data_IF_464125132345
#
_entry.id   IF_464125132345
#
_cell.length_a   1.000
_cell.length_b   1.000
_cell.length_c   1.000
_cell.angle_alpha   90.00
_cell.angle_beta   90.00
_cell.angle_gamma   90.00
#
_symmetry.space_group_name_H-M   'P 1'
#
loop_
_entity.id
_entity.type
_entity.pdbx_description
1 polymer ?
#
# COMPACT_ATOMS: atom_id res chain seq x y z
N UNK A 1 7.36 20.06 -16.95
CA UNK A 1 6.32 18.99 -16.54
C UNK A 1 6.18 17.37 -17.02
N UNK A 2 7.01 16.79 -18.52
CA UNK A 2 6.93 15.65 -18.38
C UNK A 2 7.89 14.83 -17.37
N UNK A 3 8.53 15.25 -17.21
CA UNK A 3 9.74 14.91 -16.06
C UNK A 3 9.03 14.75 -14.59
N UNK A 4 8.65 15.58 -14.41
CA UNK A 4 7.91 15.54 -13.25
C UNK A 4 6.82 14.19 -12.92
N UNK A 5 5.62 14.62 -13.92
CA UNK A 5 5.27 12.88 -14.03
C UNK A 5 5.35 11.78 -14.00
N UNK A 6 6.68 11.93 -14.67
CA UNK A 6 7.64 10.26 -14.62
C UNK A 6 7.95 9.90 -12.79
N UNK A 7 8.47 11.34 -12.64
CA UNK A 7 9.02 11.01 -11.18
C UNK A 7 7.61 10.68 -10.36
N UNK A 8 6.49 11.31 -10.40
CA UNK A 8 5.29 11.22 -9.82
C UNK A 8 4.87 10.18 -9.88
N UNK A 9 4.82 9.11 -11.01
CA UNK A 9 4.80 7.83 -11.54
C UNK A 9 5.12 6.74 -10.94
N UNK A 10 6.62 7.34 -11.24
CA UNK A 10 7.48 6.50 -10.15
C UNK A 10 7.41 6.02 -9.05
N UNK A 11 7.51 7.23 -8.07
CA UNK A 11 6.92 7.60 -6.60
C UNK A 11 5.57 6.48 -6.27
N UNK A 12 4.81 6.63 -7.42
CA UNK A 12 3.20 5.95 -6.74
C UNK A 12 3.59 4.41 -6.94
N UNK A 13 4.30 3.89 -7.94
CA UNK A 13 4.43 2.60 -8.47
C UNK A 13 5.77 2.07 -7.21
N UNK A 14 6.21 2.91 -6.68
CA UNK A 14 7.41 2.17 -5.50
C UNK A 14 6.62 1.97 -4.03
N UNK A 15 5.89 2.88 -3.95
CA UNK A 15 4.88 2.73 -2.71
C UNK A 15 3.72 1.82 -2.66
N UNK A 16 3.58 1.54 -4.05
CA UNK A 16 2.54 0.25 -4.51
C UNK A 16 3.14 -1.05 -4.38
N UNK A 17 4.57 -0.84 -4.74
CA UNK A 17 5.29 -2.26 -4.38
C UNK A 17 5.87 -2.57 -3.43
N UNK A 18 5.99 -1.41 -2.42
CA UNK A 18 6.15 -1.89 -0.78
C UNK A 18 4.99 -2.37 -0.01
N UNK A 19 3.71 -1.09 -0.59
CA UNK A 19 2.42 -1.36 0.35
C UNK A 19 2.26 -2.74 -0.33
N UNK A 20 2.05 -3.79 -1.28
CA UNK A 20 1.62 -4.98 -1.43
C UNK A 20 2.34 -6.13 -0.40
N UNK A 21 3.59 -6.39 0.07
CA UNK A 21 4.04 -7.19 0.68
C UNK A 21 3.66 -7.05 1.79
N UNK A 22 3.08 -5.85 2.74
CA UNK A 22 2.54 -5.22 3.63
C UNK A 22 1.69 -5.97 3.94
N UNK A 23 0.48 -5.89 2.93
CA UNK A 23 -0.82 -5.90 3.10
C UNK A 23 -1.04 -7.58 3.06
N UNK A 24 -0.31 -8.19 2.10
CA UNK A 24 -0.17 -9.52 1.90
C UNK A 24 0.47 -10.63 3.19
N UNK A 25 0.70 -10.22 3.80
CA UNK A 25 1.52 -10.41 5.13
C UNK A 25 0.23 -10.02 6.09
N UNK A 26 -0.93 -8.82 6.40
CA UNK A 26 -1.36 -8.71 6.99
C UNK A 26 -2.50 -9.78 6.93
N UNK A 27 -3.07 -10.05 5.76
CA UNK A 27 -4.29 -11.16 5.33
C UNK A 27 -3.20 -12.46 5.79
N UNK A 28 -2.57 -12.83 5.79
CA UNK A 28 -1.91 -14.17 6.12
C UNK A 28 -1.81 -13.94 7.70
N UNK A 29 -1.69 -13.20 8.05
CA UNK A 29 -2.09 -12.73 9.83
C UNK A 29 -3.38 -13.01 10.04
N UNK A 30 -4.33 -12.38 9.52
CA UNK A 30 -5.66 -12.49 9.53
C UNK A 30 -6.55 -13.82 9.38
N UNK A 31 -5.92 -14.45 8.32
CA UNK A 31 -6.08 -15.67 8.25
C UNK A 31 -5.80 -16.94 9.17
N UNK A 32 -4.34 -16.53 9.90
CA UNK A 32 -3.90 -16.74 11.00
C UNK A 32 -4.94 -17.12 11.96
N UNK A 33 -5.60 -15.66 12.43
CA UNK A 33 -6.64 -15.61 13.56
C UNK A 33 -7.72 -16.14 13.48
N UNK A 34 -7.87 -16.72 11.94
CA UNK A 34 -9.09 -17.51 11.44
C UNK A 34 -9.25 -19.33 11.35
N UNK A 35 -7.63 -19.23 11.84
CA UNK A 35 -7.12 -21.18 11.86
C UNK A 35 -7.10 -21.27 13.33
N UNK A 36 -6.51 -20.46 13.88
CA UNK A 36 -6.20 -20.83 15.77
C UNK A 36 -6.97 -19.36 16.48
N UNK A 37 -6.96 -20.17 17.44
CA UNK A 37 -7.29 -19.71 19.01
C UNK A 37 -6.91 -18.77 19.73
N UNK A 38 -5.37 -18.14 19.06
CA UNK A 38 -4.77 -17.09 19.13
C UNK A 38 -5.28 -15.72 18.97
N UNK A 39 -6.57 -15.42 18.96
CA UNK A 39 -6.96 -14.44 18.63
C UNK A 39 -6.49 -12.83 18.52
N UNK A 40 -6.04 -12.59 19.70
CA UNK A 40 -5.54 -11.14 20.29
C UNK A 40 -3.99 -10.87 19.68
N UNK A 41 -3.02 -11.74 19.73
CA UNK A 41 -1.56 -11.34 19.40
C UNK A 41 -1.65 -11.57 17.51
N UNK A 42 -2.28 -12.29 16.87
CA UNK A 42 -2.31 -12.39 15.55
C UNK A 42 -3.29 -11.16 14.66
N UNK A 43 -4.27 -10.83 15.77
CA UNK A 43 -5.01 -9.50 15.30
C UNK A 43 -4.26 -8.17 15.33
N UNK A 44 -3.39 -7.99 16.23
CA UNK A 44 -2.66 -6.92 16.87
C UNK A 44 -1.63 -6.84 15.72
N UNK A 45 -0.66 -7.90 15.43
CA UNK A 45 0.05 -7.91 14.55
C UNK A 45 -0.10 -7.72 13.46
N UNK A 46 -1.37 -8.04 12.52
CA UNK A 46 -2.01 -8.10 11.22
C UNK A 46 -3.08 -6.74 11.25
N UNK A 47 -3.36 -5.78 12.00
CA UNK A 47 -4.00 -4.75 11.84
C UNK A 47 -2.69 -3.71 12.14
N UNK A 48 -1.12 -3.89 12.61
CA UNK A 48 -0.39 -3.34 13.05
C UNK A 48 0.04 -2.87 11.25
N UNK A 49 0.26 -4.21 10.84
CA UNK A 49 0.49 -4.51 9.07
C UNK A 49 -0.34 -3.66 8.29
N UNK A 50 -1.71 -3.78 8.76
CA UNK A 50 -2.47 -3.10 7.60
C UNK A 50 -2.13 -1.44 8.02
N UNK A 51 -2.07 -0.85 8.69
CA UNK A 51 -1.87 0.43 9.36
C UNK A 51 -0.41 0.96 8.57
N UNK A 52 0.62 -0.22 8.71
CA UNK A 52 2.06 0.38 8.34
C UNK A 52 1.83 -0.18 6.65
N UNK A 53 1.06 -0.76 6.10
CA UNK A 53 1.04 -1.07 4.85
C UNK A 53 0.08 -0.09 3.79
N UNK A 54 -1.41 0.35 4.37
CA UNK A 54 -2.25 1.48 3.95
C UNK A 54 -1.71 2.51 3.46
N UNK A 55 -0.82 3.38 4.20
CA UNK A 55 -0.83 4.67 4.17
C UNK A 55 0.52 4.90 3.01
N UNK A 56 1.52 3.70 2.81
CA UNK A 56 1.94 4.16 1.08
C UNK A 56 1.60 3.72 -0.27
N UNK A 57 -0.02 2.60 0.32
CA UNK A 57 -0.79 1.83 -0.74
C UNK A 57 -1.52 3.46 -1.68
N UNK A 58 -2.27 4.26 -0.50
CA UNK A 58 -2.75 5.67 -0.61
C UNK A 58 -2.19 6.95 -1.58
N UNK A 59 -1.19 6.50 -0.35
CA UNK A 59 -0.43 7.64 -1.25
C UNK A 59 0.26 7.52 -2.34
N UNK A 60 0.64 6.27 -2.78
CA UNK A 60 1.36 5.68 -3.98
C UNK A 60 0.13 5.76 -5.09
N UNK A 61 -1.52 5.65 -4.75
CA UNK A 61 -2.79 5.34 -5.68
C UNK A 61 -2.56 7.02 -5.90
N UNK A 62 -2.57 7.95 -5.15
CA UNK A 62 -2.71 9.50 -5.16
C UNK A 62 -1.19 9.88 -5.59
N UNK A 63 -0.33 9.81 -5.66
CA UNK A 63 0.93 9.97 -6.56
C UNK A 63 0.54 9.72 -8.05
N UNK A 64 0.05 8.38 -8.48
CA UNK A 64 0.35 7.76 -9.68
C UNK A 64 -1.28 8.42 -10.28
N UNK A 65 -2.38 8.32 -9.78
CA UNK A 65 -3.12 9.72 -9.89
C UNK A 65 -3.24 11.21 -10.72
N UNK A 66 -2.05 11.87 -9.76
CA UNK A 66 -2.01 13.27 -9.92
C UNK A 66 -0.48 12.96 -11.51
N UNK A 67 0.10 12.05 -11.10
CA UNK A 67 0.92 11.82 -12.46
C UNK A 67 0.45 11.62 -13.79
N UNK A 68 -0.40 10.75 -13.70
CA UNK A 68 -1.59 10.94 -14.79
C UNK A 68 -2.35 11.77 -15.51
N UNK A 69 -2.84 12.94 -14.30
CA UNK A 69 -3.93 13.70 -14.71
C UNK A 69 -2.98 14.70 -15.25
N UNK A 70 -1.94 14.77 -14.86
CA UNK A 70 -0.80 16.06 -14.84
C UNK A 70 0.15 16.04 -16.76
N UNK A 71 -0.17 14.36 -16.84
CA UNK A 71 0.00 13.81 -18.48
C UNK A 71 -0.96 14.55 -19.34
N UNK A 72 -2.34 14.15 -19.09
CA UNK A 72 -3.88 13.78 -19.83
C UNK A 72 -3.98 15.95 -20.12
N UNK A 73 -3.54 16.43 -19.24
CA UNK A 73 -3.71 18.16 -19.64
C UNK A 73 -2.71 19.04 -19.83
N UNK A 74 -2.00 17.91 -20.64
CA UNK A 74 -0.72 18.83 -21.63
C UNK A 74 -0.83 18.34 -23.04
#
# INVERSE_FOLDING_TARGET
MRTLSFILLALGAISMLISLPLLGFAVLGFLGVLADVGVSENREMGMQLVLMGLPPLIGGVVFCAIGLLVLKFR
#
